data_IF_563272892973
#
_entry.id   IF_563272892973
#
_cell.length_a   1.000
_cell.length_b   1.000
_cell.length_c   1.000
_cell.angle_alpha   90.00
_cell.angle_beta   90.00
_cell.angle_gamma   90.00
#
_symmetry.space_group_name_H-M   'P 1'
#
loop_
_entity.id
_entity.type
_entity.pdbx_description
1 polymer ?
#
# COMPACT_ATOMS: atom_id res chain seq x y z
N UNK A 1 -56.56 24.66 -57.61
CA UNK A 1 -56.59 25.35 -56.06
C UNK A 1 -56.55 24.27 -55.10
N UNK A 2 -54.94 23.69 -54.55
CA UNK A 2 -55.47 22.23 -53.52
C UNK A 2 -54.58 23.12 -52.63
N UNK A 3 -54.99 23.05 -51.48
CA UNK A 3 -53.69 23.64 -50.63
C UNK A 3 -53.37 22.39 -49.28
N UNK A 4 -52.70 22.07 -49.28
CA UNK A 4 -51.49 20.92 -49.15
C UNK A 4 -51.38 21.19 -47.70
N UNK A 5 -51.89 21.79 -46.69
CA UNK A 5 -51.39 22.08 -45.36
C UNK A 5 -50.81 21.03 -44.27
N UNK A 6 -50.84 19.94 -44.59
CA UNK A 6 -50.42 18.63 -43.93
C UNK A 6 -49.40 18.39 -44.68
N UNK A 7 -48.26 19.01 -44.35
CA UNK A 7 -47.20 18.11 -44.25
C UNK A 7 -46.63 16.41 -43.98
N UNK A 8 -45.96 16.07 -44.72
CA UNK A 8 -45.92 14.43 -44.05
C UNK A 8 -45.07 14.48 -43.28
N UNK A 9 -44.62 15.51 -42.35
CA UNK A 9 -43.61 14.97 -41.25
C UNK A 9 -44.14 14.77 -40.25
N UNK A 10 -46.16 14.74 -39.91
CA UNK A 10 -46.26 14.09 -38.59
C UNK A 10 -45.95 12.80 -38.51
N UNK A 11 -45.29 11.68 -39.59
CA UNK A 11 -45.68 10.39 -39.34
C UNK A 11 -44.05 9.46 -39.70
N UNK A 12 -42.96 10.63 -39.56
CA UNK A 12 -41.78 9.96 -39.32
C UNK A 12 -41.56 9.28 -38.11
N UNK A 13 -40.89 7.83 -38.52
CA UNK A 13 -40.46 7.00 -36.80
C UNK A 13 -39.01 8.22 -35.92
N UNK A 14 -39.85 8.46 -34.90
CA UNK A 14 -39.28 9.40 -33.98
C UNK A 14 -39.78 10.58 -33.47
N UNK A 15 -40.34 11.02 -33.82
CA UNK A 15 -40.87 12.42 -33.74
C UNK A 15 -42.15 12.58 -32.50
N UNK A 16 -42.15 11.86 -31.43
CA UNK A 16 -41.98 11.27 -30.19
C UNK A 16 -40.74 11.79 -29.23
N UNK A 17 -39.64 11.72 -29.95
CA UNK A 17 -38.19 11.69 -29.61
C UNK A 17 -37.73 12.98 -29.43
N UNK A 18 -38.40 14.16 -30.24
CA UNK A 18 -37.90 15.31 -30.67
C UNK A 18 -38.42 16.02 -29.60
N UNK A 19 -37.54 16.54 -28.60
CA UNK A 19 -37.84 16.95 -27.47
C UNK A 19 -37.71 16.98 -25.72
N UNK A 20 -37.73 15.42 -26.16
CA UNK A 20 -37.31 14.81 -24.80
C UNK A 20 -35.88 15.70 -24.26
N UNK A 21 -35.97 16.46 -23.30
CA UNK A 21 -34.72 17.02 -22.95
C UNK A 21 -34.04 16.41 -22.16
N UNK A 22 -32.92 15.67 -22.68
CA UNK A 22 -31.95 14.26 -21.09
C UNK A 22 -31.74 15.09 -20.33
N UNK A 23 -32.20 14.48 -19.15
CA UNK A 23 -31.58 14.99 -17.88
C UNK A 23 -30.23 14.32 -17.57
N UNK A 24 -29.86 15.19 -17.18
CA UNK A 24 -28.46 14.40 -16.58
C UNK A 24 -28.34 13.57 -15.52
N UNK A 25 -27.47 12.24 -15.43
CA UNK A 25 -27.64 11.58 -14.17
C UNK A 25 -26.20 12.16 -13.55
N UNK A 26 -26.38 11.93 -11.81
CA UNK A 26 -25.28 13.22 -11.50
C UNK A 26 -25.46 12.00 -9.86
N UNK A 27 -24.36 11.72 -9.57
CA UNK A 27 -24.03 11.08 -8.15
C UNK A 27 -24.50 11.74 -7.18
N UNK A 28 -25.01 11.22 -6.20
CA UNK A 28 -25.47 11.90 -4.92
C UNK A 28 -24.33 11.50 -3.92
N UNK A 29 -23.08 12.51 -4.24
CA UNK A 29 -22.15 12.35 -3.45
C UNK A 29 -22.89 13.03 -1.89
N UNK A 30 -22.05 13.06 -1.08
CA UNK A 30 -22.38 13.83 0.29
C UNK A 30 -21.78 14.93 0.13
N UNK A 31 -21.95 16.35 0.80
CA UNK A 31 -21.77 17.75 0.39
C UNK A 31 -22.29 18.20 -0.72
N UNK A 32 -22.77 17.94 -1.46
CA UNK A 32 -23.25 17.95 -2.88
C UNK A 32 -24.67 18.83 -2.66
N UNK A 33 -24.74 20.15 -3.17
CA UNK A 33 -25.74 21.44 -2.48
C UNK A 33 -27.16 20.98 -3.81
N UNK A 34 -27.97 20.40 -3.56
CA UNK A 34 -29.52 20.66 -4.66
C UNK A 34 -30.33 21.11 -3.82
N UNK A 35 -31.37 20.90 -4.67
CA UNK A 35 -32.70 21.65 -4.49
C UNK A 35 -33.59 20.84 -4.82
N UNK A 36 -34.59 20.10 -4.28
CA UNK A 36 -35.69 19.40 -4.28
C UNK A 36 -37.19 20.75 -5.32
N UNK A 37 -37.17 20.23 -6.38
CA UNK A 37 -37.99 21.06 -7.71
C UNK A 37 -39.22 21.25 -7.04
N UNK A 38 -39.65 20.14 -6.27
CA UNK A 38 -41.34 20.42 -6.12
C UNK A 38 -41.47 21.13 -4.57
N UNK A 39 -40.79 21.10 -3.91
CA UNK A 39 -40.68 21.68 -2.56
C UNK A 39 -39.88 22.84 -2.27
N UNK A 40 -38.68 23.44 -3.17
CA UNK A 40 -37.91 24.64 -3.28
C UNK A 40 -36.83 24.15 -2.03
N UNK A 41 -37.29 23.08 -1.44
CA UNK A 41 -35.73 22.68 -0.56
C UNK A 41 -34.50 22.26 -1.23
N UNK A 42 -33.48 23.81 -0.21
CA UNK A 42 -32.26 23.25 -1.11
C UNK A 42 -31.50 22.85 0.05
N UNK A 43 -30.35 22.02 -0.09
CA UNK A 43 -29.35 21.76 0.70
C UNK A 43 -28.53 20.95 0.64
N UNK A 44 -27.42 20.78 1.29
CA UNK A 44 -26.62 19.33 1.19
C UNK A 44 -26.92 18.41 1.26
N UNK A 45 -26.49 17.34 0.80
CA UNK A 45 -26.66 16.04 0.99
C UNK A 45 -25.47 15.49 2.28
N UNK A 46 -26.12 15.06 3.39
CA UNK A 46 -25.88 14.78 4.53
C UNK A 46 -25.83 13.14 4.44
N UNK A 47 -27.03 12.47 3.81
CA UNK A 47 -27.19 10.83 4.06
C UNK A 47 -27.09 10.02 3.04
N UNK A 48 -27.07 9.21 2.59
CA UNK A 48 -27.89 8.36 1.66
C UNK A 48 -27.83 7.17 1.62
N UNK A 49 -28.83 6.67 1.99
CA UNK A 49 -29.82 5.28 2.59
C UNK A 49 -30.60 4.59 1.79
N UNK A 50 -30.02 3.42 0.88
CA UNK A 50 -31.00 2.99 -0.35
C UNK A 50 -30.79 3.72 -1.55
N UNK A 51 -32.31 4.18 -1.63
CA UNK A 51 -32.64 5.09 -2.77
C UNK A 51 -33.29 6.54 -2.29
N UNK A 52 -32.95 6.96 -0.63
CA UNK A 52 -34.07 8.16 0.05
C UNK A 52 -32.14 8.83 0.29
N UNK A 53 -31.94 10.43 0.28
CA UNK A 53 -31.02 11.18 0.19
C UNK A 53 -31.44 11.91 1.33
N UNK A 54 -30.87 12.14 2.22
CA UNK A 54 -31.28 13.35 3.60
C UNK A 54 -30.47 14.42 2.96
N UNK A 55 -31.32 15.96 2.79
CA UNK A 55 -30.49 17.29 2.67
C UNK A 55 -31.17 17.90 4.24
N UNK A 56 -29.61 18.66 4.37
CA UNK A 56 -29.59 19.53 5.42
C UNK A 56 -29.53 20.76 4.37
N UNK A 57 -30.43 21.72 5.12
CA UNK A 57 -31.09 23.76 4.69
C UNK A 57 -29.46 24.11 5.75
N UNK A 58 -29.26 25.16 5.34
CA UNK A 58 -28.06 26.03 6.11
C UNK A 58 -28.65 26.49 7.35
N UNK A 59 -29.53 26.25 7.86
CA UNK A 59 -30.60 26.34 9.24
C UNK A 59 -29.96 24.76 9.94
N UNK A 60 -29.81 24.23 9.76
CA UNK A 60 -29.54 22.98 10.10
C UNK A 60 -31.15 22.14 9.85
N UNK A 61 -31.87 22.35 9.24
CA UNK A 61 -33.41 21.39 8.97
C UNK A 61 -32.87 20.31 8.08
N UNK A 62 -33.41 19.04 8.38
CA UNK A 62 -33.01 17.96 7.76
C UNK A 62 -34.55 17.48 6.91
N UNK A 63 -34.00 16.79 5.85
CA UNK A 63 -35.78 16.60 4.73
C UNK A 63 -35.04 15.55 4.00
N UNK A 64 -35.83 14.68 3.77
CA UNK A 64 -35.85 13.24 3.39
C UNK A 64 -36.33 12.85 2.09
N UNK A 65 -35.86 12.96 0.55
CA UNK A 65 -36.24 12.64 -0.47
C UNK A 65 -35.75 11.16 -1.52
N UNK A 66 -36.38 10.90 -2.14
CA UNK A 66 -36.22 10.00 -3.18
C UNK A 66 -35.04 10.26 -4.09
N UNK A 67 -34.50 9.49 -4.50
CA UNK A 67 -33.43 9.84 -5.38
C UNK A 67 -34.28 9.46 -6.53
N UNK A 68 -33.79 10.72 -7.87
CA UNK A 68 -34.74 10.50 -9.33
C UNK A 68 -34.58 12.18 -10.12
N UNK A 69 -35.19 12.43 -10.66
CA UNK A 69 -35.29 13.60 -11.59
C UNK A 69 -36.04 14.89 -11.27
N UNK A 70 -36.21 14.92 -9.96
CA UNK A 70 -36.47 16.21 -9.34
C UNK A 70 -35.52 16.73 -8.19
N UNK A 71 -34.39 17.16 -8.89
CA UNK A 71 -33.18 17.75 -8.61
C UNK A 71 -32.94 18.73 -9.31
N UNK A 72 -32.23 20.57 -8.68
CA UNK A 72 -31.44 20.86 -9.60
C UNK A 72 -29.80 21.11 -8.58
N UNK A 73 -28.93 21.26 -9.82
CA UNK A 73 -28.21 21.93 -9.46
C UNK A 73 -27.60 22.58 -9.98
N UNK A 74 -27.23 24.12 -9.33
CA UNK A 74 -26.99 25.07 -10.34
C UNK A 74 -28.27 25.68 -11.01
N UNK A 75 -29.32 25.12 -10.56
CA UNK A 75 -30.48 25.79 -11.25
C UNK A 75 -30.85 24.91 -12.33
N UNK A 76 -29.77 23.71 -12.76
CA UNK A 76 -29.89 22.88 -13.98
C UNK A 76 -30.76 21.72 -13.55
N UNK A 77 -31.54 21.25 -13.89
CA UNK A 77 -32.48 19.54 -13.41
C UNK A 77 -31.35 18.79 -14.05
N UNK A 78 -31.57 17.64 -12.78
CA UNK A 78 -30.60 16.52 -12.93
C UNK A 78 -31.52 15.22 -12.00
N UNK A 79 -30.94 14.06 -12.26
CA UNK A 79 -31.31 12.79 -11.59
C UNK A 79 -30.27 12.70 -11.02
N UNK A 80 -30.43 12.65 -9.35
CA UNK A 80 -29.23 11.89 -8.70
C UNK A 80 -29.64 10.19 -8.39
N UNK A 81 -28.57 9.82 -8.86
CA UNK A 81 -28.36 8.13 -8.54
C UNK A 81 -27.32 7.76 -7.45
N UNK A 82 -27.75 6.68 -6.93
CA UNK A 82 -26.66 5.87 -6.26
C UNK A 82 -25.35 6.26 -6.48
N UNK A 83 -24.37 6.70 -6.32
CA UNK A 83 -23.31 6.49 -7.03
C UNK A 83 -22.77 5.21 -6.90
N UNK A 84 -22.59 5.04 -8.41
CA UNK A 84 -22.03 3.72 -8.90
C UNK A 84 -21.23 3.41 -7.84
N UNK A 85 -21.04 2.65 -7.26
CA UNK A 85 -19.88 1.85 -6.05
C UNK A 85 -18.61 1.94 -7.43
N UNK A 86 -17.74 3.20 -6.89
CA UNK A 86 -16.52 2.68 -7.63
C UNK A 86 -16.04 1.68 -7.61
N UNK A 87 -15.33 0.18 -8.15
CA UNK A 87 -15.39 -1.09 -7.84
C UNK A 87 -14.52 -0.56 -7.40
N UNK A 88 -14.33 -0.56 -6.00
CA UNK A 88 -13.56 -0.23 -5.09
C UNK A 88 -12.23 -1.07 -5.33
N UNK A 89 -11.69 -0.66 -6.07
CA UNK A 89 -10.15 -0.95 -6.60
C UNK A 89 -9.39 -1.39 -4.79
N UNK A 90 -9.52 -2.49 -4.67
CA UNK A 90 -8.94 -3.05 -3.03
C UNK A 90 -8.14 -2.21 -2.94
N UNK A 91 -7.73 -1.37 -1.98
CA UNK A 91 -6.30 -0.99 -2.26
C UNK A 91 -5.53 -1.96 -1.78
N UNK A 92 -4.50 -1.99 -2.66
CA UNK A 92 -2.86 -2.67 -2.22
C UNK A 92 -2.29 -1.75 -1.08
N UNK A 93 -1.60 -3.12 -0.19
CA UNK A 93 -0.72 -2.38 0.35
C UNK A 93 0.57 -2.31 -0.34
N UNK A 94 1.80 -1.41 0.41
CA UNK A 94 3.04 -1.43 -0.10
C UNK A 94 3.65 -2.72 -0.53
N UNK A 95 3.44 -3.77 0.13
CA UNK A 95 3.89 -5.28 -0.56
C UNK A 95 2.65 -5.47 -1.78
N UNK A 96 1.76 -4.85 -2.01
CA UNK A 96 0.76 -5.57 -3.30
C UNK A 96 -0.23 -6.44 -2.20
N UNK A 97 -0.32 -6.70 -1.50
CA UNK A 97 -1.60 -7.42 -0.67
C UNK A 97 -2.83 -6.68 -0.50
N UNK A 98 -3.94 -7.30 -0.15
CA UNK A 98 -4.74 -6.79 -0.37
C UNK A 98 -5.36 -6.09 0.86
N UNK A 99 -5.44 -4.89 0.83
CA UNK A 99 -5.72 -3.91 1.61
C UNK A 99 -6.80 -4.39 2.73
N UNK A 100 -6.54 -4.61 3.94
CA UNK A 100 -7.66 -5.36 4.57
C UNK A 100 -8.28 -4.29 5.22
N UNK A 101 -9.93 -3.84 5.43
CA UNK A 101 -10.47 -2.20 6.28
C UNK A 101 -9.99 -2.96 7.77
N UNK A 102 -10.13 -1.62 8.23
CA UNK A 102 -9.19 -1.66 9.95
C UNK A 102 -9.57 -2.88 10.81
N UNK A 103 -8.60 -3.77 10.41
CA UNK A 103 -9.02 -4.88 11.75
C UNK A 103 -7.91 -4.45 13.39
N UNK A 104 -8.76 -4.53 14.23
CA UNK A 104 -8.55 -4.43 15.57
C UNK A 104 -7.15 -5.17 15.50
N UNK A 105 -5.93 -4.91 15.95
CA UNK A 105 -4.71 -5.38 15.91
C UNK A 105 -4.52 -6.57 16.79
N UNK A 106 -4.37 -7.55 16.00
CA UNK A 106 -4.32 -9.05 16.63
C UNK A 106 -3.32 -8.72 18.31
N UNK A 107 -3.71 -9.72 18.91
CA UNK A 107 -2.54 -10.21 19.97
C UNK A 107 -1.15 -10.82 19.27
N UNK A 108 0.13 -9.89 19.13
CA UNK A 108 1.61 -10.39 18.58
C UNK A 108 1.39 -11.48 19.00
N UNK A 109 1.77 -12.32 17.98
CA UNK A 109 2.21 -13.96 17.80
C UNK A 109 3.63 -14.03 18.54
N UNK A 110 4.12 -14.97 18.70
CA UNK A 110 4.93 -15.69 19.35
C UNK A 110 6.39 -15.73 18.76
N UNK A 111 5.89 -15.69 17.16
CA UNK A 111 6.92 -15.69 16.22
C UNK A 111 7.74 -14.13 15.85
N UNK A 112 8.94 -13.93 15.49
CA UNK A 112 9.59 -13.08 15.20
C UNK A 112 10.23 -12.81 13.85
N UNK A 113 10.42 -11.95 13.09
CA UNK A 113 11.46 -11.22 12.22
C UNK A 113 12.42 -10.99 12.81
N UNK A 114 13.73 -11.13 12.69
CA UNK A 114 15.14 -10.85 12.94
C UNK A 114 16.02 -9.96 11.53
N UNK A 115 16.11 -8.79 11.51
CA UNK A 115 17.56 -8.42 10.55
C UNK A 115 18.33 -8.23 10.88
N UNK A 116 19.40 -8.32 10.01
CA UNK A 116 20.52 -7.79 10.54
C UNK A 116 20.95 -6.63 10.98
N UNK A 117 20.22 -5.16 10.19
CA UNK A 117 20.79 -4.01 10.54
C UNK A 117 19.09 -3.34 10.33
N UNK A 118 19.89 -2.00 11.02
CA UNK A 118 18.18 -1.20 11.26
C UNK A 118 17.57 -0.96 9.88
N UNK A 119 18.76 -0.82 8.77
CA UNK A 119 17.94 -0.16 7.14
C UNK A 119 17.16 -1.33 7.03
N UNK A 120 17.77 -2.26 7.41
CA UNK A 120 16.56 -3.37 6.76
C UNK A 120 15.25 -3.87 7.56
N UNK A 121 15.51 -3.44 8.88
CA UNK A 121 14.15 -3.36 9.62
C UNK A 121 13.41 -2.03 9.14
N UNK A 122 13.87 -0.94 8.47
CA UNK A 122 13.10 0.21 8.27
C UNK A 122 12.64 0.01 6.44
N UNK A 123 13.16 -0.84 6.02
CA UNK A 123 12.73 -0.98 3.93
C UNK A 123 11.73 -2.17 4.80
N UNK A 124 11.93 -3.33 5.68
CA UNK A 124 10.86 -4.46 5.50
C UNK A 124 9.94 -3.92 6.50
N UNK A 125 9.91 -2.77 7.01
CA UNK A 125 8.88 -2.15 8.02
C UNK A 125 7.92 -1.34 6.86
N UNK A 126 8.40 -0.62 6.12
CA UNK A 126 8.16 0.51 5.07
C UNK A 126 7.27 -0.21 3.77
N UNK A 127 7.77 -1.36 3.48
CA UNK A 127 6.76 -2.45 2.16
C UNK A 127 5.90 -3.46 3.15
N UNK A 128 5.96 -3.96 4.25
CA UNK A 128 5.07 -5.43 4.64
C UNK A 128 4.65 -4.58 5.82
N UNK A 129 4.92 -3.74 6.67
CA UNK A 129 4.45 -3.33 7.75
C UNK A 129 3.06 -3.17 7.86
N UNK A 130 2.60 -3.05 7.08
CA UNK A 130 0.91 -3.40 7.00
C UNK A 130 0.61 -4.55 7.33
N UNK A 131 0.63 -5.89 6.33
CA UNK A 131 0.25 -7.28 6.50
C UNK A 131 0.97 -7.68 7.57
N UNK A 132 2.27 -7.36 8.21
CA UNK A 132 3.24 -7.95 9.68
C UNK A 132 2.22 -7.65 10.37
N UNK A 133 1.76 -6.65 10.55
CA UNK A 133 0.62 -5.81 11.96
C UNK A 133 -0.28 -6.86 11.71
N UNK A 134 -0.98 -7.34 10.68
CA UNK A 134 -2.11 -7.95 10.31
C UNK A 134 -2.20 -9.50 11.27
N UNK A 135 -0.99 -9.65 10.43
CA UNK A 135 -0.27 -11.23 10.86
C UNK A 135 0.07 -11.06 12.82
N UNK A 136 0.33 -10.23 13.19
CA UNK A 136 0.75 -10.19 14.65
C UNK A 136 2.10 -10.22 14.70
N UNK A 137 2.74 -10.45 13.84
CA UNK A 137 4.31 -10.63 13.73
C UNK A 137 5.25 -9.11 13.92
N UNK A 138 6.27 -9.09 14.69
CA UNK A 138 7.37 -8.30 14.92
C UNK A 138 8.35 -8.50 14.08
N UNK A 139 9.00 -7.09 13.38
CA UNK A 139 10.47 -6.98 13.17
C UNK A 139 11.49 -6.21 14.07
N UNK A 140 12.53 -6.77 14.44
CA UNK A 140 13.31 -6.58 15.29
C UNK A 140 14.51 -6.66 14.48
N UNK A 141 16.03 -5.78 15.05
CA UNK A 141 17.35 -5.99 14.25
C UNK A 141 18.03 -6.43 15.20
N UNK A 142 19.16 -7.08 15.28
CA UNK A 142 20.23 -7.71 15.60
C UNK A 142 21.23 -7.26 16.29
N UNK A 143 21.70 -5.79 15.74
CA UNK A 143 23.06 -5.58 15.68
C UNK A 143 24.37 -6.12 15.08
N UNK A 144 23.82 -7.40 14.49
CA UNK A 144 24.63 -7.92 13.32
C UNK A 144 24.47 -9.59 14.11
N UNK A 145 25.10 -10.09 12.88
CA UNK A 145 24.12 -11.67 13.22
C UNK A 145 25.22 -12.66 14.03
N UNK A 146 26.98 -12.07 15.11
CA UNK A 146 27.18 -12.55 15.46
C UNK A 146 26.68 -13.06 16.83
N UNK A 147 25.59 -12.09 17.04
CA UNK A 147 24.90 -12.74 18.23
C UNK A 147 23.17 -13.50 18.13
N UNK A 148 23.58 -14.16 17.13
CA UNK A 148 22.18 -14.91 16.84
C UNK A 148 21.93 -16.14 17.61
N UNK A 149 22.88 -17.18 17.78
CA UNK A 149 22.76 -18.49 18.74
C UNK A 149 22.39 -17.75 19.98
N UNK A 150 23.07 -16.47 20.63
CA UNK A 150 22.76 -16.26 22.11
C UNK A 150 21.15 -16.41 22.17
N UNK A 151 20.83 -15.13 21.29
CA UNK A 151 19.23 -14.67 20.54
C UNK A 151 18.81 -16.13 20.68
N UNK A 152 18.73 -16.83 20.08
CA UNK A 152 17.99 -18.31 19.86
C UNK A 152 17.91 -19.04 20.96
N UNK A 153 19.22 -18.77 22.03
CA UNK A 153 19.05 -19.34 23.31
C UNK A 153 17.96 -18.76 24.13
N UNK A 154 18.29 -17.36 23.87
CA UNK A 154 17.39 -16.72 25.43
C UNK A 154 16.01 -17.10 24.66
N UNK A 155 15.53 -16.88 23.19
CA UNK A 155 14.35 -16.70 22.47
C UNK A 155 13.67 -17.84 22.59
N UNK A 156 14.38 -18.85 22.51
CA UNK A 156 14.15 -20.53 23.09
C UNK A 156 12.82 -20.61 21.65
N UNK A 157 12.70 -20.87 20.12
CA UNK A 157 12.23 -20.84 19.57
C UNK A 157 11.93 -22.67 19.49
N UNK A 158 10.33 -22.24 19.09
CA UNK A 158 9.37 -23.68 18.72
C UNK A 158 8.48 -23.85 18.12
N UNK A 159 7.47 -24.73 18.13
CA UNK A 159 5.79 -24.72 18.04
C UNK A 159 5.92 -23.70 18.24
N UNK A 160 4.78 -22.70 17.06
CA UNK A 160 3.98 -21.41 17.17
C UNK A 160 4.90 -20.47 17.73
N UNK A 161 6.00 -20.62 17.72
CA UNK A 161 7.33 -19.69 18.37
C UNK A 161 8.12 -19.25 17.51
N UNK A 162 8.33 -19.71 16.04
CA UNK A 162 9.50 -19.31 14.96
C UNK A 162 10.01 -18.12 15.17
N UNK A 163 11.34 -18.45 14.60
CA UNK A 163 12.30 -17.07 14.23
C UNK A 163 12.66 -16.91 12.96
N UNK A 164 12.42 -16.01 12.17
CA UNK A 164 13.13 -15.98 10.45
C UNK A 164 14.02 -14.95 10.70
N UNK A 165 14.83 -14.92 10.19
CA UNK A 165 16.28 -14.05 10.54
C UNK A 165 16.74 -14.06 8.81
N UNK A 166 16.87 -12.31 8.48
CA UNK A 166 17.29 -12.36 7.29
C UNK A 166 19.23 -11.61 7.44
N UNK A 167 19.82 -11.83 6.69
CA UNK A 167 21.65 -11.38 6.54
C UNK A 167 21.25 -10.83 5.54
N UNK A 168 22.37 -9.93 5.98
CA UNK A 168 23.28 -9.54 4.80
C UNK A 168 24.10 -10.55 3.65
N UNK A 169 24.65 -9.99 2.35
CA UNK A 169 25.77 -11.18 1.73
C UNK A 169 25.64 -12.27 2.09
N UNK A 170 24.32 -13.28 1.87
CA UNK A 170 24.57 -14.54 2.30
C UNK A 170 25.24 -15.62 1.21
N UNK A 171 26.30 -15.57 0.96
CA UNK A 171 26.95 -16.14 -0.30
C UNK A 171 27.45 -17.77 0.01
N UNK A 172 27.69 -18.30 -0.75
CA UNK A 172 28.50 -19.74 -0.29
C UNK A 172 29.73 -19.20 0.04
N UNK A 173 29.95 -19.86 1.36
CA UNK A 173 31.45 -19.88 1.95
C UNK A 173 31.42 -18.39 2.69
N UNK A 174 30.57 -17.59 2.89
CA UNK A 174 30.47 -16.28 3.60
C UNK A 174 30.84 -16.80 5.21
N UNK A 175 30.69 -15.96 6.17
CA UNK A 175 30.55 -15.73 7.70
C UNK A 175 29.12 -16.26 8.06
N UNK A 176 28.31 -15.57 7.07
CA UNK A 176 26.51 -15.63 7.67
C UNK A 176 25.90 -17.08 6.77
N UNK A 177 26.70 -17.49 5.68
CA UNK A 177 26.08 -19.04 5.66
C UNK A 177 26.84 -20.42 6.31
N UNK A 178 27.38 -19.97 7.32
CA UNK A 178 28.25 -21.16 8.07
C UNK A 178 26.91 -20.84 9.46
N UNK A 179 27.15 -19.68 10.20
CA UNK A 179 26.30 -19.35 11.22
C UNK A 179 24.91 -19.94 10.77
N UNK A 180 24.22 -19.48 9.37
CA UNK A 180 23.07 -20.32 9.28
C UNK A 180 22.79 -21.89 9.05
N UNK A 181 23.71 -22.52 8.71
CA UNK A 181 24.16 -23.95 8.28
C UNK A 181 24.16 -24.37 10.08
N UNK A 182 24.95 -23.54 10.85
CA UNK A 182 24.60 -24.52 12.46
C UNK A 182 23.81 -24.27 12.93
N UNK A 183 22.85 -22.71 12.80
CA UNK A 183 21.34 -22.71 13.19
C UNK A 183 20.89 -24.09 12.68
N UNK A 184 21.09 -24.44 11.33
CA UNK A 184 20.06 -25.12 10.59
C UNK A 184 20.05 -26.45 11.25
N UNK A 185 21.63 -26.88 11.59
CA UNK A 185 21.79 -28.46 12.29
C UNK A 185 21.46 -28.34 13.47
N UNK A 186 21.13 -27.08 15.13
CA UNK A 186 21.08 -27.02 15.88
C UNK A 186 19.53 -27.15 16.63
N UNK A 187 19.45 -27.33 17.77
CA UNK A 187 18.08 -27.65 18.21
C UNK A 187 17.18 -27.18 18.12
N UNK A 188 17.22 -25.90 17.81
CA UNK A 188 15.53 -24.84 16.71
C UNK A 188 15.79 -24.85 15.99
N UNK A 189 16.83 -25.71 14.71
CA UNK A 189 16.51 -25.35 13.17
C UNK A 189 15.34 -25.95 12.24
N UNK A 190 14.50 -26.40 13.03
CA UNK A 190 12.64 -26.77 12.34
C UNK A 190 11.97 -25.08 12.98
N UNK A 191 12.50 -24.70 13.56
CA UNK A 191 11.69 -23.58 14.43
C UNK A 191 12.65 -22.35 13.63
N UNK A 192 13.66 -22.14 13.10
CA UNK A 192 14.73 -20.83 12.71
C UNK A 192 14.68 -21.24 11.11
N UNK A 193 14.46 -19.95 10.46
CA UNK A 193 14.26 -19.98 9.44
C UNK A 193 15.74 -18.86 8.95
N UNK A 194 17.21 -19.14 8.47
CA UNK A 194 17.79 -18.08 8.16
C UNK A 194 17.95 -17.95 6.28
N UNK A 195 17.80 -16.57 5.90
CA UNK A 195 17.58 -16.75 4.62
C UNK A 195 18.79 -15.17 4.61
N UNK A 196 19.24 -14.90 2.94
CA UNK A 196 19.80 -13.81 2.82
C UNK A 196 19.72 -13.23 1.37
N UNK A 197 20.24 -12.41 1.02
CA UNK A 197 20.23 -11.77 -0.07
C UNK A 197 21.75 -11.55 -0.46
N UNK A 198 22.34 -11.39 -1.83
CA UNK A 198 23.27 -11.31 -2.11
C UNK A 198 23.92 -9.63 -2.65
N UNK A 199 23.50 -9.06 -1.45
CA UNK A 199 23.73 -7.64 -1.94
C UNK A 199 24.89 -7.56 -0.28
N UNK A 200 25.37 -6.73 -1.11
CA UNK A 200 26.77 -6.15 -0.13
C UNK A 200 26.10 -4.99 1.40
N UNK A 201 24.90 -4.47 1.40
CA UNK A 201 24.23 -3.86 2.10
C UNK A 201 23.05 -3.56 1.60
N UNK A 202 21.51 -3.77 1.82
CA UNK A 202 20.14 -3.38 1.90
C UNK A 202 19.74 -2.26 0.96
N UNK A 203 20.54 -1.30 0.79
CA UNK A 203 20.34 -0.11 0.06
C UNK A 203 20.10 -0.60 -1.17
N UNK A 204 20.88 -2.17 -1.73
CA UNK A 204 21.50 -2.33 -3.08
C UNK A 204 19.74 -2.81 -3.07
N UNK A 205 18.95 -3.47 -2.51
CA UNK A 205 17.67 -4.14 -2.50
C UNK A 205 16.58 -3.41 -2.97
N UNK A 206 16.91 -1.53 -3.33
CA UNK A 206 16.44 -0.54 -4.00
C UNK A 206 16.78 -0.45 -5.40
N UNK A 207 15.65 -0.77 -5.88
CA UNK A 207 16.02 -0.69 -7.90
C UNK A 207 17.27 0.57 -7.92
N UNK A 208 17.94 0.42 -8.85
CA UNK A 208 19.15 1.46 -9.29
C UNK A 208 17.91 2.76 -9.93
N UNK A 209 17.52 2.41 -11.14
CA UNK A 209 16.46 3.37 -11.52
C UNK A 209 15.62 4.56 -10.48
N UNK A 210 15.03 4.24 -9.31
CA UNK A 210 14.44 5.06 -8.43
C UNK A 210 15.17 5.57 -7.73
N UNK A 211 16.77 6.10 -7.99
CA UNK A 211 18.23 7.08 -7.63
C UNK A 211 18.68 7.73 -9.36
N UNK A 212 18.01 7.30 -10.25
CA UNK A 212 18.52 7.70 -11.39
C UNK A 212 19.73 7.30 -11.90
N UNK A 213 20.20 5.94 -11.38
CA UNK A 213 21.01 4.89 -11.93
C UNK A 213 20.39 3.95 -12.52
N UNK A 214 21.35 3.77 -13.41
CA UNK A 214 21.40 2.11 -14.87
C UNK A 214 21.85 1.15 -13.78
N UNK A 215 22.64 0.95 -12.91
CA UNK A 215 22.95 0.00 -12.00
C UNK A 215 23.63 0.48 -10.69
N UNK A 216 23.89 -0.10 -9.75
CA UNK A 216 25.02 0.16 -8.91
C UNK A 216 26.07 0.07 -8.82
N UNK A 217 27.23 0.92 -8.59
CA UNK A 217 28.39 1.30 -8.90
C UNK A 217 29.35 -0.10 -7.65
N UNK A 218 30.26 -0.40 -8.58
CA UNK A 218 31.23 -1.13 -7.71
C UNK A 218 31.97 -0.29 -6.94
N UNK A 219 32.26 -0.32 -5.46
CA UNK A 219 33.17 0.25 -5.13
C UNK A 219 34.15 -0.51 -4.30
N UNK A 220 35.39 0.09 -4.89
CA UNK A 220 36.72 -0.68 -4.08
C UNK A 220 36.74 -1.37 -3.20
N UNK A 221 37.08 -2.54 -2.67
CA UNK A 221 37.27 -3.00 -1.23
C UNK A 221 37.73 -2.10 0.09
N UNK A 222 38.66 -0.94 -0.52
CA UNK A 222 39.37 -0.25 0.29
C UNK A 222 38.64 0.53 0.74
N UNK A 223 37.28 0.94 -0.10
CA UNK A 223 36.47 2.10 0.44
C UNK A 223 35.04 1.62 1.05
N UNK A 224 34.69 2.11 2.09
CA UNK A 224 34.00 1.76 2.92
C UNK A 224 32.60 1.69 2.33
N UNK A 225 31.79 0.67 1.80
CA UNK A 225 30.80 0.67 0.61
C UNK A 225 29.86 1.88 0.87
N UNK A 226 29.08 2.32 1.50
CA UNK A 226 27.96 3.68 2.21
C UNK A 226 28.48 4.45 1.53
N UNK A 227 30.14 5.31 1.60
CA UNK A 227 30.55 6.19 1.68
C UNK A 227 30.80 6.28 0.19
N UNK A 228 31.44 5.18 -0.34
CA UNK A 228 31.59 5.31 -1.95
C UNK A 228 30.17 5.73 -2.89
N UNK A 229 29.04 4.66 -2.73
CA UNK A 229 28.15 4.78 -2.78
C UNK A 229 27.41 6.62 -2.75
N UNK A 230 28.17 6.93 -1.26
CA UNK A 230 27.57 8.75 -1.28
C UNK A 230 28.05 9.43 -2.06
N UNK A 231 29.63 9.44 -2.19
CA UNK A 231 30.49 9.85 -3.09
C UNK A 231 30.20 9.92 -4.39
N UNK A 232 29.50 8.73 -5.14
CA UNK A 232 29.31 8.34 -6.42
C UNK A 232 28.20 9.14 -6.81
N UNK A 233 26.84 9.54 -5.94
CA UNK A 233 25.91 10.02 -5.99
C UNK A 233 25.86 11.67 -5.73
N UNK A 234 27.08 12.04 -5.10
CA UNK A 234 27.92 13.30 -5.18
C UNK A 234 26.66 13.97 -3.55
N UNK A 235 26.25 13.13 -2.59
CA UNK A 235 25.99 13.27 -1.70
C UNK A 235 27.07 13.35 -0.32
N UNK A 236 26.69 14.12 0.87
CA UNK A 236 27.37 14.09 1.65
C UNK A 236 27.53 12.58 2.57
N UNK A 237 28.83 12.68 3.39
CA UNK A 237 29.12 11.18 3.46
C UNK A 237 30.19 11.38 4.69
N UNK A 238 30.60 12.66 5.21
CA UNK A 238 31.77 12.83 6.17
C UNK A 238 31.49 11.91 7.82
N UNK A 239 30.17 11.86 8.10
CA UNK A 239 29.70 11.54 9.26
C UNK A 239 28.54 10.47 9.50
N UNK A 240 28.31 9.59 10.08
CA UNK A 240 27.26 8.79 10.88
C UNK A 240 25.90 9.50 10.03
N UNK A 241 25.85 10.72 10.80
CA UNK A 241 24.75 11.52 10.33
C UNK A 241 23.90 11.58 8.54
N UNK A 242 25.43 11.94 8.21
CA UNK A 242 25.55 12.10 6.61
C UNK A 242 24.66 11.05 6.17
N UNK A 243 25.44 9.68 6.16
CA UNK A 243 24.76 8.31 6.09
C UNK A 243 24.08 8.05 6.59
N UNK A 244 22.80 8.74 7.57
CA UNK A 244 21.57 8.07 7.82
C UNK A 244 20.84 9.31 6.73
N UNK A 245 21.08 10.31 6.48
CA UNK A 245 20.43 11.19 5.50
C UNK A 245 20.31 10.72 4.20
N UNK A 246 21.62 10.27 3.65
CA UNK A 246 21.66 9.08 2.31
C UNK A 246 20.27 7.95 2.61
N UNK A 247 20.61 6.90 3.58
CA UNK A 247 19.57 5.95 3.69
C UNK A 247 17.71 6.67 3.94
N UNK A 248 17.65 7.67 4.31
CA UNK A 248 16.02 8.51 4.36
C UNK A 248 15.81 8.88 3.05
N UNK A 249 16.84 9.16 1.82
CA UNK A 249 16.25 9.72 0.73
C UNK A 249 16.24 8.80 -0.16
N UNK A 250 16.92 7.22 0.14
CA UNK A 250 16.84 5.72 -0.02
C UNK A 250 15.72 5.37 -0.23
N UNK A 251 15.97 5.58 1.19
CA UNK A 251 13.80 4.95 1.65
C UNK A 251 12.96 5.62 1.01
N UNK A 252 12.77 7.11 0.91
CA UNK A 252 12.33 7.80 0.20
C UNK A 252 11.54 7.63 -0.65
N UNK A 253 12.35 6.92 -1.69
CA UNK A 253 11.90 6.70 -2.73
C UNK A 253 11.66 4.82 -3.42
N UNK A 254 11.15 4.41 -2.38
CA UNK A 254 10.71 3.46 -2.24
C UNK A 254 9.03 3.72 -1.60
N UNK A 255 8.03 3.58 -2.53
CA UNK A 255 6.33 3.59 -2.05
C UNK A 255 6.06 1.78 -2.44
N UNK A 256 6.47 0.91 -2.95
CA UNK A 256 5.89 -0.13 -2.77
C UNK A 256 7.18 -1.65 -3.34
N UNK A 257 6.64 -2.53 -2.92
CA UNK A 257 7.59 -3.86 -3.48
C UNK A 257 8.10 -3.36 -4.79
N UNK A 258 7.33 -3.44 -5.94
CA UNK A 258 7.64 -2.90 -7.43
C UNK A 258 9.06 -1.82 -7.14
N UNK A 259 9.52 -1.19 -6.35
CA UNK A 259 10.51 -0.70 -6.42
C UNK A 259 11.80 -1.19 -5.70
N UNK A 260 11.73 -2.14 -5.40
CA UNK A 260 13.07 -3.77 -4.93
C UNK A 260 13.02 -4.33 -6.10
N UNK A 261 14.25 -5.35 -5.48
CA UNK A 261 15.04 -6.26 -6.16
C UNK A 261 14.17 -7.53 -6.10
N UNK A 262 13.95 -8.63 -6.98
CA UNK A 262 13.02 -9.68 -6.83
C UNK A 262 13.81 -10.59 -5.86
N UNK A 263 15.09 -10.74 -5.72
CA UNK A 263 16.22 -11.53 -5.02
C UNK A 263 16.11 -10.80 -3.77
N UNK A 264 15.68 -9.91 -2.65
CA UNK A 264 14.90 -9.06 -1.52
C UNK A 264 13.79 -9.59 -1.07
N UNK A 265 13.11 -9.31 -2.48
CA UNK A 265 11.47 -9.59 -2.53
C UNK A 265 11.22 -11.13 -1.75
N UNK A 266 11.90 -12.22 -3.04
CA UNK A 266 11.46 -13.18 -2.35
C UNK A 266 11.93 -14.13 -0.97
N UNK A 267 13.30 -13.30 -0.61
CA UNK A 267 13.47 -13.91 0.92
C UNK A 267 12.68 -12.99 1.70
N UNK A 268 11.99 -11.77 1.99
CA UNK A 268 11.26 -11.04 2.61
C UNK A 268 10.00 -11.75 2.63
N UNK A 269 9.27 -12.10 1.65
CA UNK A 269 8.46 -13.30 1.43
C UNK A 269 8.63 -14.55 1.90
N UNK A 270 9.29 -14.96 1.22
CA UNK A 270 9.79 -16.82 2.66
C UNK A 270 9.89 -16.74 4.00
N UNK A 271 10.20 -15.38 4.65
CA UNK A 271 10.02 -15.11 5.87
C UNK A 271 9.13 -15.00 6.72
N UNK A 272 8.10 -14.19 6.54
CA UNK A 272 6.82 -13.75 6.34
C UNK A 272 6.14 -15.38 6.17
N UNK A 273 6.00 -15.63 5.29
CA UNK A 273 5.53 -17.12 4.82
C UNK A 273 5.73 -18.12 5.93
N UNK A 274 7.25 -18.55 6.24
CA UNK A 274 7.43 -18.75 7.28
C UNK A 274 7.07 -18.64 9.00
N UNK A 275 7.08 -17.30 9.20
CA UNK A 275 6.66 -16.45 10.55
C UNK A 275 5.13 -17.12 11.04
N UNK A 276 4.85 -17.11 9.84
CA UNK A 276 2.90 -17.07 9.95
C UNK A 276 2.25 -18.19 9.74
N UNK A 277 2.75 -18.94 9.26
CA UNK A 277 2.11 -20.54 9.15
C UNK A 277 2.70 -21.13 10.48
N UNK A 278 1.16 -22.02 11.17
CA UNK A 278 1.17 -22.95 12.10
C UNK A 278 1.88 -23.97 12.12
#
# INVERSE_FOLDING_TARGET
VNDDRYGQDALRPGWREVGRKVIPTHDAVRDLVVEEVATGFCGAIVRLEKQIVTLEDRHGALRLFPLGSAFLIDGEPVRLVVPARAAQQRARTASGSLAMAATRARVARGSRIFVEGRHDAELVEKVWGADLRIEGVVVEYLEGVDNLEELLTEFSPGPGRKVGVLVDHLVPGSKESRIAENVARGPHGRSVLVVGHPYVDVWQAVKPERLGMKDWPTIPRTVEWKHGICEHLGWPHEDQADIARAWQRILGRVRSYADLEAAFLGRVEQLIDFATVD
#
